data_IF_094262914702
#
_entry.id   IF_094262914702
#
_cell.length_a   1.000
_cell.length_b   1.000
_cell.length_c   1.000
_cell.angle_alpha   90.00
_cell.angle_beta   90.00
_cell.angle_gamma   90.00
#
_symmetry.space_group_name_H-M   'P 1'
#
loop_
_entity.id
_entity.type
_entity.pdbx_description
1 polymer ?
#
# COMPACT_ATOMS: atom_id res chain seq x y z
N UNK A 1 -27.06 8.56 12.66
CA UNK A 1 -26.64 9.31 13.13
C UNK A 1 -25.39 9.17 13.28
N UNK A 2 -24.66 9.56 12.73
CA UNK A 2 -23.36 10.53 13.30
C UNK A 2 -22.77 11.17 11.68
N UNK A 3 -23.27 12.54 11.63
CA UNK A 3 -22.80 13.30 11.17
C UNK A 3 -21.01 13.30 11.04
N UNK A 4 -20.52 13.00 10.42
CA UNK A 4 -18.76 13.52 10.35
C UNK A 4 -18.99 14.94 9.97
N UNK A 5 -18.90 15.78 10.70
CA UNK A 5 -18.45 17.50 10.28
C UNK A 5 -16.88 17.76 10.85
N UNK A 6 -16.30 16.69 9.65
CA UNK A 6 -14.48 17.09 9.77
C UNK A 6 -14.65 18.33 8.99
N UNK A 7 -14.55 19.44 9.47
CA UNK A 7 -13.92 20.48 8.81
C UNK A 7 -12.68 20.35 8.60
N UNK A 8 -12.55 21.10 7.47
CA UNK A 8 -11.15 20.51 6.56
C UNK A 8 -9.91 20.35 7.22
N UNK A 9 -9.60 19.25 7.71
CA UNK A 9 -8.70 19.18 8.62
C UNK A 9 -8.04 17.91 8.55
N UNK A 10 -6.65 17.87 8.26
CA UNK A 10 -6.00 16.80 8.24
C UNK A 10 -5.92 16.07 9.50
N UNK A 11 -6.17 14.76 9.29
CA UNK A 11 -6.43 13.37 10.12
C UNK A 11 -5.09 13.43 10.71
N UNK A 12 -3.68 13.60 10.15
CA UNK A 12 -2.87 13.52 10.98
C UNK A 12 -2.10 14.02 11.74
N UNK A 13 -2.31 15.47 11.41
CA UNK A 13 -1.18 16.82 12.17
C UNK A 13 -2.71 17.34 13.16
N UNK A 14 -4.05 16.81 12.73
CA UNK A 14 -5.23 17.74 13.48
C UNK A 14 -5.03 19.25 12.98
N UNK A 15 -4.97 19.51 12.01
CA UNK A 15 -4.75 20.78 11.50
C UNK A 15 -5.62 20.99 10.61
N UNK A 16 -6.45 22.28 10.70
CA UNK A 16 -7.07 22.96 9.36
C UNK A 16 -6.33 22.93 8.13
N UNK A 17 -6.84 23.03 6.94
CA UNK A 17 -5.90 23.37 5.67
C UNK A 17 -6.02 24.74 5.22
N UNK A 18 -5.03 25.48 4.91
CA UNK A 18 -4.86 26.78 4.98
C UNK A 18 -5.00 26.70 2.92
N UNK A 19 -5.58 28.04 2.80
CA UNK A 19 -5.88 28.01 1.63
C UNK A 19 -4.16 28.41 0.36
N UNK A 20 -3.29 27.82 1.03
CA UNK A 20 -1.86 27.87 0.60
C UNK A 20 -0.99 26.84 0.94
N UNK A 21 -1.77 25.73 1.82
CA UNK A 21 -1.53 24.46 1.83
C UNK A 21 -1.77 23.67 0.85
N UNK A 22 -0.58 22.91 -0.12
CA UNK A 22 -1.47 21.65 -0.53
C UNK A 22 -1.75 20.47 0.08
N UNK A 23 -2.72 20.08 -0.48
CA UNK A 23 -3.65 18.77 0.46
C UNK A 23 -3.73 17.72 -0.97
N UNK A 24 -3.12 16.39 -0.46
CA UNK A 24 -3.24 15.35 -1.67
C UNK A 24 -4.66 14.68 -1.09
N UNK A 25 -5.77 14.47 -1.97
CA UNK A 25 -6.56 13.42 -2.45
C UNK A 25 -6.29 11.87 -2.35
N UNK A 26 -6.74 11.10 -1.64
CA UNK A 26 -6.21 9.76 -2.05
C UNK A 26 -7.50 9.16 -2.81
N UNK A 27 -7.20 8.13 -3.43
CA UNK A 27 -8.04 7.09 -4.12
C UNK A 27 -9.48 6.40 -3.30
N UNK A 28 -9.77 7.08 -1.57
CA UNK A 28 -10.25 6.38 -0.70
C UNK A 28 -11.49 7.73 -0.52
N UNK A 29 -11.12 8.78 -1.52
CA UNK A 29 -11.29 10.20 -0.95
C UNK A 29 -11.43 10.79 0.27
N UNK A 30 -10.10 10.63 0.74
CA UNK A 30 -9.56 10.77 2.11
C UNK A 30 -8.69 12.29 1.97
N UNK A 31 -8.70 13.48 2.83
CA UNK A 31 -7.76 14.53 2.28
C UNK A 31 -6.96 14.54 3.44
N UNK A 32 -5.15 14.62 3.00
CA UNK A 32 -4.39 14.89 4.16
C UNK A 32 -3.41 15.98 3.50
N UNK A 33 -2.41 16.34 4.40
CA UNK A 33 -1.53 17.66 3.99
C UNK A 33 -0.69 16.57 3.00
N UNK A 34 0.20 17.17 2.54
CA UNK A 34 1.42 16.55 1.25
C UNK A 34 2.45 16.33 2.14
N UNK A 35 2.73 17.40 3.22
CA UNK A 35 3.81 16.99 4.11
C UNK A 35 3.62 16.32 5.12
N UNK A 36 2.24 15.99 5.21
CA UNK A 36 1.97 14.71 6.66
C UNK A 36 1.73 13.21 5.43
N UNK A 37 1.36 13.49 4.63
CA UNK A 37 1.00 12.11 3.73
C UNK A 37 2.56 11.66 3.12
N UNK A 38 3.29 12.36 2.64
CA UNK A 38 4.60 11.92 1.81
C UNK A 38 5.30 11.15 2.56
N UNK A 39 5.66 11.45 4.45
CA UNK A 39 6.73 10.72 4.99
C UNK A 39 5.86 9.20 5.32
N UNK A 40 4.78 8.97 5.35
CA UNK A 40 3.79 8.09 5.51
C UNK A 40 3.85 7.01 4.63
N UNK A 41 3.40 7.47 2.97
CA UNK A 41 3.76 6.49 1.73
C UNK A 41 5.24 6.35 1.45
N UNK A 42 5.98 6.76 2.04
CA UNK A 42 7.55 6.44 2.35
C UNK A 42 7.61 5.32 3.16
N UNK A 43 6.88 4.79 4.12
CA UNK A 43 6.72 3.38 4.87
C UNK A 43 5.72 2.50 4.96
N UNK A 44 4.77 3.23 4.23
CA UNK A 44 3.36 2.24 4.16
C UNK A 44 2.40 3.10 3.28
N UNK A 45 2.25 2.06 2.11
CA UNK A 45 1.52 2.48 1.03
C UNK A 45 -0.37 2.43 1.22
N UNK A 46 -0.46 2.74 2.49
CA UNK A 46 -2.26 2.36 2.67
C UNK A 46 -2.72 3.68 3.43
N UNK A 47 -3.97 4.18 3.58
CA UNK A 47 -4.41 5.24 3.82
C UNK A 47 -4.45 4.89 5.24
N UNK A 48 -3.81 6.25 5.94
CA UNK A 48 -4.04 6.30 8.10
C UNK A 48 -5.24 5.90 8.28
N UNK A 49 -6.53 6.10 7.75
CA UNK A 49 -7.68 6.73 8.34
C UNK A 49 -8.94 4.89 7.42
N UNK A 50 -8.72 4.40 6.76
CA UNK A 50 -9.45 3.62 6.25
C UNK A 50 -8.44 2.20 5.79
N UNK A 51 -7.24 2.26 5.81
CA UNK A 51 -6.19 1.14 5.16
C UNK A 51 -6.18 0.93 4.03
N UNK A 52 -7.22 1.66 3.52
CA UNK A 52 -7.13 1.32 1.62
C UNK A 52 -5.26 1.29 0.99
N UNK A 53 -5.07 0.25 0.55
CA UNK A 53 -3.90 0.41 -0.22
C UNK A 53 -3.80 0.92 -1.49
N UNK A 54 -3.12 1.73 -2.04
CA UNK A 54 -2.31 2.49 -2.99
C UNK A 54 -1.92 1.40 -3.57
N UNK A 55 -2.62 1.90 -5.24
CA UNK A 55 -2.26 0.97 -5.79
C UNK A 55 -0.54 1.09 -6.63
N UNK A 56 0.57 0.38 -6.34
CA UNK A 56 1.97 1.06 -6.81
C UNK A 56 2.23 0.70 -8.24
N UNK A 57 2.47 1.61 -8.92
CA UNK A 57 3.20 1.42 -10.84
C UNK A 57 4.38 0.68 -10.66
N UNK A 58 4.50 0.12 -9.76
CA UNK A 58 6.25 -0.58 -9.87
C UNK A 58 5.89 -2.19 -10.92
N UNK A 59 6.09 -2.20 -11.83
CA UNK A 59 6.30 -3.65 -12.58
C UNK A 59 7.60 -4.30 -11.71
N UNK A 60 8.75 -3.48 -11.11
CA UNK A 60 8.95 -4.70 -10.36
C UNK A 60 8.87 -5.99 -9.47
N UNK A 61 7.72 -5.34 -8.77
CA UNK A 61 6.39 -6.39 -7.95
C UNK A 61 6.10 -7.17 -8.18
N UNK A 62 5.56 -7.04 -9.45
CA UNK A 62 4.89 -8.12 -10.30
C UNK A 62 5.77 -8.79 -11.09
N UNK A 63 6.68 -8.48 -11.53
CA UNK A 63 8.00 -9.57 -11.77
C UNK A 63 8.89 -10.48 -10.80
N UNK A 64 9.01 -10.31 -9.41
CA UNK A 64 9.44 -10.60 -8.31
C UNK A 64 8.39 -11.89 -7.79
N UNK A 65 7.00 -11.43 -8.07
CA UNK A 65 6.12 -12.45 -7.46
C UNK A 65 5.80 -13.86 -8.72
N UNK A 66 5.92 -13.20 -9.97
CA UNK A 66 6.58 -14.59 -10.93
C UNK A 66 7.42 -15.04 -10.60
N UNK A 67 8.95 -14.40 -10.23
CA UNK A 67 9.72 -15.44 -9.98
C UNK A 67 9.74 -16.27 -9.04
N UNK A 68 9.03 -15.62 -7.82
CA UNK A 68 9.02 -16.34 -6.43
C UNK A 68 8.34 -18.06 -6.84
N UNK A 69 6.76 -17.68 -7.67
CA UNK A 69 6.24 -18.50 -7.96
C UNK A 69 6.75 -19.92 -8.87
N UNK A 70 7.84 -19.40 -10.06
CA UNK A 70 8.20 -20.04 -10.90
C UNK A 70 9.03 -21.01 -10.10
N UNK A 71 10.20 -20.44 -9.25
CA UNK A 71 10.78 -20.98 -8.11
C UNK A 71 10.31 -22.12 -7.57
N UNK A 72 8.93 -21.77 -6.70
CA UNK A 72 8.78 -22.74 -5.81
C UNK A 72 7.73 -24.07 -6.71
N UNK A 73 7.66 -23.53 -7.64
CA UNK A 73 6.75 -25.14 -8.73
C UNK A 73 8.55 -25.65 -8.75
N UNK A 74 9.41 -25.09 -9.73
CA UNK A 74 10.36 -25.80 -9.33
C UNK A 74 10.88 -26.78 -8.52
N UNK A 75 11.15 -26.00 -7.30
CA UNK A 75 11.41 -26.72 -5.95
C UNK A 75 10.69 -28.10 -6.06
N UNK A 76 9.20 -27.69 -5.95
CA UNK A 76 8.13 -28.77 -5.88
C UNK A 76 8.65 -29.83 -6.99
N UNK A 77 9.45 -29.85 -7.88
CA UNK A 77 8.94 -30.58 -9.10
C UNK A 77 10.14 -31.06 -8.71
N UNK A 78 11.34 -30.71 -8.07
CA UNK A 78 12.95 -31.71 -7.32
C UNK A 78 12.57 -32.11 -6.68
N UNK A 79 11.90 -31.65 -5.51
CA UNK A 79 11.66 -32.20 -4.38
C UNK A 79 10.48 -33.75 -4.82
N UNK A 80 9.43 -34.03 -5.60
CA UNK A 80 9.01 -35.14 -6.36
C UNK A 80 10.04 -35.93 -7.05
N UNK A 81 11.03 -35.62 -7.24
CA UNK A 81 11.93 -36.01 -8.61
C UNK A 81 12.80 -37.10 -7.19
N UNK A 82 13.18 -36.20 -6.14
CA UNK A 82 14.36 -36.53 -5.39
C UNK A 82 12.99 -37.65 -4.38
N UNK A 83 12.31 -37.39 -4.29
CA UNK A 83 11.12 -38.86 -3.66
C UNK A 83 10.60 -40.27 -4.50
N UNK A 84 10.73 -40.08 -6.09
CA UNK A 84 10.61 -41.36 -6.60
C UNK A 84 11.97 -41.92 -6.86
N UNK A 85 13.63 -41.13 -6.74
CA UNK A 85 14.33 -41.39 -7.10
C UNK A 85 15.28 -42.13 -5.59
N UNK A 86 14.49 -42.07 -4.83
CA UNK A 86 15.22 -42.43 -3.45
C UNK A 86 14.35 -43.00 -2.52
N UNK A 87 13.01 -44.16 -3.18
CA UNK A 87 11.90 -44.72 -2.49
C UNK A 87 12.12 -46.23 -3.57
#
# INVERSE_FOLDING_TARGET
MRGCRSELKCPVCLLEFEEEETAIEMPCHHFFHSNCILPWLSKTNSCPLCRHELPTDGDTYEEHKRDKARKEQEKHRLESLHGAMYT
#
